data_IF_655741234227
#
_entry.id   IF_655741234227
#
_cell.length_a   1.000
_cell.length_b   1.000
_cell.length_c   1.000
_cell.angle_alpha   90.00
_cell.angle_beta   90.00
_cell.angle_gamma   90.00
#
_symmetry.space_group_name_H-M   'P 1'
#
loop_
_entity.id
_entity.type
_entity.pdbx_description
1 polymer ?
#
# COMPACT_ATOMS: atom_id res chain seq x y z
N UNK A 1 4.78 -8.57 24.41
CA UNK A 1 4.36 -8.99 25.34
C UNK A 1 4.39 -9.65 26.55
N UNK A 2 3.97 -8.88 27.65
CA UNK A 2 4.64 -9.71 29.45
C UNK A 2 3.48 -9.70 30.46
N UNK A 3 3.44 -11.38 30.97
CA UNK A 3 2.96 -11.49 31.83
C UNK A 3 2.90 -10.45 33.15
N UNK A 4 1.58 -10.24 33.09
CA UNK A 4 1.44 -8.95 34.23
C UNK A 4 2.26 -9.50 35.90
N UNK A 5 2.00 -10.79 36.08
CA UNK A 5 2.77 -11.03 37.50
C UNK A 5 4.04 -11.13 37.74
N UNK A 6 4.28 -12.19 36.17
CA UNK A 6 6.22 -12.50 36.38
C UNK A 6 7.16 -11.59 35.41
N UNK A 7 6.10 -10.55 34.76
CA UNK A 7 6.66 -9.79 33.63
C UNK A 7 7.84 -10.51 32.69
N UNK A 8 7.88 -12.15 32.48
CA UNK A 8 8.31 -12.83 31.59
C UNK A 8 7.71 -12.13 29.97
N UNK A 9 8.46 -12.51 29.47
CA UNK A 9 7.87 -12.91 27.75
C UNK A 9 6.86 -13.95 27.69
N UNK A 10 5.71 -13.63 26.87
CA UNK A 10 4.70 -14.33 26.89
C UNK A 10 5.08 -14.98 25.19
N UNK A 11 5.38 -16.33 25.26
CA UNK A 11 4.94 -16.90 24.18
C UNK A 11 3.73 -17.50 23.16
N UNK A 12 3.69 -17.38 21.65
CA UNK A 12 2.65 -17.91 21.25
C UNK A 12 3.10 -19.13 20.70
N UNK A 13 2.20 -20.10 21.07
CA UNK A 13 2.28 -21.27 21.06
C UNK A 13 1.13 -21.62 19.70
N UNK A 14 1.15 -22.64 18.98
CA UNK A 14 0.33 -22.90 18.04
C UNK A 14 -0.10 -24.61 18.41
N UNK A 15 -1.65 -24.03 17.90
CA UNK A 15 -2.40 -25.70 18.41
C UNK A 15 -3.22 -25.61 17.77
N UNK A 16 -3.27 -27.02 17.15
CA UNK A 16 -4.14 -27.88 16.47
C UNK A 16 -5.54 -27.99 17.28
N UNK A 17 -6.62 -28.05 17.06
CA UNK A 17 -7.87 -28.23 17.81
C UNK A 17 -8.15 -29.40 17.46
N UNK A 18 -7.73 -30.38 16.14
CA UNK A 18 -8.16 -31.32 15.83
C UNK A 18 -7.09 -32.60 16.45
N UNK A 19 -6.32 -31.90 16.53
CA UNK A 19 -5.04 -32.92 16.71
C UNK A 19 -4.82 -32.79 18.75
N UNK A 20 -5.59 -31.93 18.84
CA UNK A 20 -5.40 -31.78 20.36
C UNK A 20 -4.07 -31.51 21.33
N UNK A 21 -2.75 -30.71 19.92
CA UNK A 21 -1.89 -30.59 20.69
C UNK A 21 -0.85 -29.49 19.53
N UNK A 22 0.25 -28.97 20.79
CA UNK A 22 1.10 -28.04 20.17
C UNK A 22 1.75 -28.47 18.50
N UNK A 23 2.15 -27.72 17.43
CA UNK A 23 1.85 -28.08 16.33
C UNK A 23 3.38 -26.96 16.31
N UNK A 24 4.66 -27.90 15.93
CA UNK A 24 5.99 -27.33 15.59
C UNK A 24 5.55 -26.68 14.35
N UNK A 25 6.76 -25.35 14.14
CA UNK A 25 7.03 -24.82 12.47
C UNK A 25 6.85 -25.39 11.52
N UNK A 26 7.81 -26.79 11.64
CA UNK A 26 7.84 -27.76 10.69
C UNK A 26 6.88 -28.69 10.42
N UNK A 27 6.03 -28.76 11.47
CA UNK A 27 4.44 -29.77 10.84
C UNK A 27 3.29 -28.55 10.15
N UNK A 28 4.04 -27.32 9.71
CA UNK A 28 2.38 -26.64 9.44
C UNK A 28 3.23 -26.06 7.89
N UNK A 29 2.01 -26.68 7.28
CA UNK A 29 2.19 -25.92 5.75
C UNK A 29 0.90 -25.26 5.22
N UNK A 30 1.38 -24.20 4.18
CA UNK A 30 0.63 -22.60 3.57
C UNK A 30 -0.13 -24.13 2.81
N UNK A 31 -1.69 -23.88 2.61
CA UNK A 31 -2.95 -24.08 2.02
C UNK A 31 -3.37 -22.78 1.36
N UNK A 32 -3.88 -23.08 0.40
CA UNK A 32 -5.29 -22.04 -0.12
C UNK A 32 -6.63 -22.97 -0.05
N UNK A 33 -7.78 -21.97 0.54
CA UNK A 33 -8.82 -22.24 0.33
C UNK A 33 -9.43 -22.32 -0.90
N UNK A 34 -9.71 -22.95 -1.20
CA UNK A 34 -10.47 -22.63 -2.70
C UNK A 34 -12.13 -22.64 -2.87
N UNK A 35 -12.57 -23.62 -2.02
CA UNK A 35 -14.01 -23.62 -1.42
C UNK A 35 -13.76 -24.16 -0.03
N UNK A 36 -15.28 -23.49 0.61
CA UNK A 36 -15.03 -23.74 2.40
C UNK A 36 -14.32 -24.65 3.05
N UNK A 37 -13.80 -24.99 3.31
CA UNK A 37 -13.26 -26.03 4.07
C UNK A 37 -12.55 -27.09 3.22
N UNK A 38 -12.12 -26.76 2.13
CA UNK A 38 -11.63 -27.31 1.26
C UNK A 38 -9.99 -26.72 0.88
N UNK A 39 -9.13 -27.22 1.43
CA UNK A 39 -7.17 -26.41 1.17
C UNK A 39 -6.74 -27.45 0.13
N UNK A 40 -6.18 -26.37 -0.60
CA UNK A 40 -5.02 -27.19 -1.65
C UNK A 40 -3.85 -26.71 -0.84
N UNK A 41 -3.07 -27.89 -0.38
CA UNK A 41 -1.42 -26.85 0.05
C UNK A 41 -0.50 -26.91 -1.15
N UNK A 42 0.29 -26.12 -0.91
CA UNK A 42 1.19 -24.98 -1.60
C UNK A 42 2.77 -25.87 -0.95
N UNK A 43 3.58 -26.47 -1.62
CA UNK A 43 4.89 -26.49 -1.31
C UNK A 43 6.00 -24.83 -1.57
N UNK A 44 7.28 -24.82 -1.02
CA UNK A 44 8.07 -24.42 -1.45
C UNK A 44 8.12 -23.53 -2.95
N UNK A 45 8.01 -25.02 -3.83
CA UNK A 45 8.56 -24.93 -4.67
C UNK A 45 7.07 -24.40 -5.92
N UNK A 46 6.31 -24.77 -5.01
CA UNK A 46 5.23 -24.14 -5.70
C UNK A 46 5.43 -22.41 -6.20
N UNK A 47 5.40 -22.03 -4.45
CA UNK A 47 5.88 -20.51 -4.44
C UNK A 47 7.10 -20.07 -5.09
N UNK A 48 8.03 -21.12 -4.88
CA UNK A 48 9.24 -20.47 -6.33
C UNK A 48 9.05 -20.63 -8.08
N UNK A 49 8.15 -21.45 -8.58
CA UNK A 49 7.68 -21.64 -9.68
C UNK A 49 7.03 -20.32 -10.04
N UNK A 50 6.84 -19.41 -8.96
CA UNK A 50 5.75 -18.50 -9.39
C UNK A 50 6.36 -16.98 -9.39
N UNK A 51 7.22 -17.11 -8.02
CA UNK A 51 8.00 -15.94 -7.66
C UNK A 51 9.33 -15.09 -9.47
N UNK A 52 8.97 -13.64 -8.97
CA UNK A 52 10.07 -12.82 -9.88
C UNK A 52 10.66 -12.90 -9.30
N UNK A 53 11.87 -13.34 -10.53
CA UNK A 53 13.48 -12.96 -10.09
C UNK A 53 13.19 -11.49 -9.35
N UNK A 54 14.33 -11.48 -8.16
CA UNK A 54 13.83 -9.76 -7.56
C UNK A 54 14.81 -9.07 -8.39
N UNK A 55 14.08 -8.54 -9.24
CA UNK A 55 15.34 -6.93 -9.91
C UNK A 55 14.73 -6.13 -9.54
N UNK A 56 16.52 -5.50 -8.77
CA UNK A 56 16.46 -4.26 -8.45
C UNK A 56 16.61 -3.13 -9.47
N UNK A 57 15.41 -3.43 -10.39
CA UNK A 57 15.14 -2.56 -11.96
C UNK A 57 13.80 -2.13 -11.64
N UNK A 58 13.11 -0.48 -11.41
CA UNK A 58 11.86 -0.16 -11.81
C UNK A 58 11.57 -0.13 -13.32
N UNK A 59 10.66 -1.12 -13.73
CA UNK A 59 10.36 -0.85 -14.29
C UNK A 59 9.03 0.18 -15.43
N UNK A 60 9.17 1.60 -15.37
CA UNK A 60 8.27 1.81 -15.95
C UNK A 60 7.96 1.90 -16.78
N UNK A 61 6.56 1.96 -17.58
CA UNK A 61 5.67 1.65 -18.28
C UNK A 61 5.01 2.74 -19.08
N UNK A 62 4.84 3.71 -18.27
CA UNK A 62 3.75 5.19 -18.73
C UNK A 62 3.86 6.15 -18.04
N UNK A 63 4.02 7.24 -18.64
CA UNK A 63 3.94 8.52 -17.54
C UNK A 63 2.38 8.73 -17.53
N UNK A 64 1.80 9.51 -16.42
CA UNK A 64 0.82 10.62 -16.11
C UNK A 64 0.41 11.45 -15.08
N UNK A 65 -0.13 12.16 -15.32
CA UNK A 65 -0.59 13.11 -14.45
C UNK A 65 -0.42 12.52 -13.01
N UNK A 66 0.86 13.54 -12.21
CA UNK A 66 0.58 13.07 -10.62
C UNK A 66 -0.50 13.12 -9.80
N UNK A 67 -1.22 14.03 -10.15
CA UNK A 67 -2.89 14.67 -9.78
C UNK A 67 -3.94 12.81 -9.90
N UNK A 68 -3.55 12.41 -11.12
CA UNK A 68 -4.43 11.02 -11.56
C UNK A 68 -4.01 9.78 -11.15
N UNK A 69 -3.45 9.97 -10.04
CA UNK A 69 -3.00 8.55 -9.11
C UNK A 69 -3.58 8.87 -7.71
N UNK A 70 -4.85 8.24 -7.87
CA UNK A 70 -6.01 8.11 -6.77
C UNK A 70 -5.15 7.75 -5.19
N UNK A 71 -5.06 8.56 -4.00
CA UNK A 71 -4.57 8.01 -2.67
C UNK A 71 -4.93 6.77 -2.14
N UNK A 72 -5.92 6.45 -2.73
CA UNK A 72 -6.79 5.21 -2.11
C UNK A 72 -5.97 4.47 -2.67
N UNK A 73 -5.06 3.77 -3.59
CA UNK A 73 -4.28 3.06 -4.42
C UNK A 73 -3.02 2.99 -3.76
N UNK A 74 -2.74 3.95 -3.17
CA UNK A 74 -1.09 4.33 -2.13
C UNK A 74 -0.86 3.32 -1.10
N UNK A 75 -0.45 2.17 -0.78
CA UNK A 75 0.26 1.68 0.09
C UNK A 75 1.54 1.65 0.65
N UNK A 76 2.99 2.20 0.14
CA UNK A 76 4.06 2.31 1.03
C UNK A 76 4.42 3.29 -0.01
N UNK A 77 5.39 4.15 0.72
CA UNK A 77 6.16 5.51 0.31
C UNK A 77 8.24 4.98 0.57
N UNK A 78 8.66 5.28 -0.81
CA UNK A 78 10.03 5.19 -0.42
C UNK A 78 10.36 6.26 -1.04
N UNK A 79 11.72 6.69 -0.15
CA UNK A 79 12.26 7.62 -0.82
C UNK A 79 13.44 6.85 -1.93
N UNK A 80 13.84 7.64 -3.16
CA UNK A 80 14.49 7.14 -3.86
C UNK A 80 15.75 8.40 -4.26
N UNK A 81 17.14 8.22 -3.86
CA UNK A 81 17.90 9.00 -4.18
C UNK A 81 19.29 8.19 -5.08
N UNK A 82 19.84 9.21 -5.85
CA UNK A 82 20.88 8.30 -6.87
C UNK A 82 22.15 7.86 -6.02
N UNK A 83 22.43 6.78 -6.29
CA UNK A 83 23.41 5.73 -5.79
C UNK A 83 24.92 6.41 -6.51
N UNK A 84 25.91 7.42 -5.92
CA UNK A 84 26.75 7.78 -6.44
C UNK A 84 26.80 8.78 -7.16
N UNK A 85 28.21 9.31 -7.65
CA UNK A 85 28.11 10.73 -8.46
C UNK A 85 27.52 10.37 -9.54
N UNK A 86 28.21 9.24 -10.40
CA UNK A 86 28.04 9.23 -11.73
C UNK A 86 25.73 8.63 -12.04
N UNK A 87 25.14 8.56 -11.32
CA UNK A 87 24.06 8.01 -10.99
C UNK A 87 23.41 9.26 -10.89
N UNK A 88 24.15 10.53 -9.76
CA UNK A 88 23.42 12.41 -9.76
C UNK A 88 23.08 12.49 -11.09
N UNK A 89 23.66 12.75 -11.91
CA UNK A 89 23.46 13.90 -13.23
C UNK A 89 21.89 13.14 -14.15
N UNK A 90 22.29 11.97 -14.31
CA UNK A 90 21.10 11.16 -14.85
C UNK A 90 19.48 10.90 -14.24
N UNK A 91 19.62 10.84 -12.71
CA UNK A 91 18.71 11.28 -11.82
C UNK A 91 18.37 12.36 -11.70
N UNK A 92 18.74 13.45 -11.92
CA UNK A 92 18.61 15.37 -11.60
C UNK A 92 17.90 14.88 -13.44
N UNK A 93 18.15 14.82 -13.91
CA UNK A 93 17.57 15.15 -15.56
C UNK A 93 16.06 14.39 -15.65
N UNK A 94 16.22 12.93 -15.00
CA UNK A 94 15.00 11.71 -14.47
C UNK A 94 13.87 12.90 -13.81
N UNK A 95 14.13 13.57 -13.04
CA UNK A 95 13.61 14.23 -11.78
C UNK A 95 12.94 15.41 -12.53
N UNK A 96 13.78 16.49 -12.96
CA UNK A 96 13.18 17.39 -13.81
C UNK A 96 12.35 17.14 -14.93
N UNK A 97 12.39 16.19 -15.96
CA UNK A 97 11.62 15.74 -16.84
C UNK A 97 10.35 15.31 -16.69
N UNK A 98 10.41 15.02 -15.26
CA UNK A 98 8.82 14.36 -14.85
C UNK A 98 8.54 15.18 -13.74
N UNK A 99 8.52 16.58 -13.94
CA UNK A 99 7.75 17.18 -12.99
C UNK A 99 6.64 17.58 -13.50
N UNK A 100 5.64 17.40 -12.29
CA UNK A 100 3.74 16.93 -12.51
C UNK A 100 3.46 15.67 -13.37
N UNK A 101 4.53 15.31 -13.22
CA UNK A 101 4.64 13.51 -13.67
C UNK A 101 4.62 12.77 -12.67
N UNK A 102 3.98 11.74 -12.89
CA UNK A 102 4.36 10.22 -12.38
C UNK A 102 4.93 8.94 -12.92
N UNK A 103 5.66 8.38 -13.16
CA UNK A 103 6.25 7.17 -13.90
C UNK A 103 5.10 5.97 -13.17
N UNK A 104 4.40 5.42 -13.63
CA UNK A 104 3.92 3.65 -13.44
C UNK A 104 4.36 2.41 -14.41
N UNK A 105 4.80 1.74 -13.09
CA UNK A 105 5.63 0.98 -13.18
C UNK A 105 5.58 -0.53 -13.03
N UNK A 106 6.76 -1.26 -12.66
CA UNK A 106 6.74 -2.47 -12.09
C UNK A 106 7.59 -2.72 -11.17
N UNK A 107 8.33 -3.41 -10.31
CA UNK A 107 8.78 -3.73 -9.27
C UNK A 107 9.28 -5.07 -8.93
N UNK A 108 10.14 -5.65 -9.12
CA UNK A 108 9.98 -7.03 -7.45
C UNK A 108 10.98 -6.84 -6.81
N UNK A 109 9.98 -6.77 -5.33
CA UNK A 109 10.99 -6.88 -4.43
C UNK A 109 10.35 -7.63 -3.39
N UNK A 110 11.83 -8.36 -2.46
CA UNK A 110 11.36 -9.47 -1.88
C UNK A 110 10.27 -10.87 -2.14
N UNK A 111 10.67 -10.99 -3.73
CA UNK A 111 9.88 -11.80 -4.31
C UNK A 111 8.93 -11.42 -4.70
N UNK A 112 8.07 -10.35 -4.40
CA UNK A 112 6.65 -10.38 -5.22
C UNK A 112 6.87 -9.07 -6.64
N UNK A 113 6.02 -9.19 -6.62
CA UNK A 113 5.67 -8.27 -7.85
C UNK A 113 4.75 -6.89 -7.51
N UNK A 114 5.40 -6.08 -7.66
CA UNK A 114 4.69 -4.79 -7.26
C UNK A 114 4.45 -3.77 -8.36
N UNK A 115 2.94 -3.06 -8.31
CA UNK A 115 2.82 -1.93 -9.20
C UNK A 115 3.05 -0.65 -8.39
N UNK A 116 3.64 -0.01 -8.87
CA UNK A 116 4.51 1.19 -8.66
C UNK A 116 4.72 2.59 -9.28
N UNK A 117 4.45 3.45 -8.41
CA UNK A 117 4.59 4.99 -8.95
C UNK A 117 5.57 5.68 -8.57
N UNK A 118 5.98 6.84 -9.57
CA UNK A 118 7.36 7.39 -9.18
C UNK A 118 6.96 8.89 -9.66
N UNK A 119 7.57 9.65 -8.45
CA UNK A 119 7.55 11.03 -8.52
C UNK A 119 8.84 11.79 -8.30
N UNK A 120 8.63 13.25 -8.61
CA UNK A 120 9.55 13.72 -8.02
C UNK A 120 9.45 14.33 -6.79
N UNK A 121 9.95 14.57 -5.42
CA UNK A 121 9.27 15.20 -4.28
C UNK A 121 10.48 16.16 -3.96
N UNK A 122 10.66 17.03 -3.64
CA UNK A 122 11.53 17.76 -3.23
C UNK A 122 12.79 18.18 -4.24
N UNK A 123 14.07 17.55 -3.48
CA UNK A 123 15.19 17.76 -4.15
C UNK A 123 15.41 15.82 -4.65
N UNK A 124 14.54 14.91 -4.43
CA UNK A 124 14.69 13.61 -4.41
C UNK A 124 13.53 13.04 -5.45
N UNK A 125 13.13 11.88 -5.17
CA UNK A 125 12.43 11.16 -5.94
C UNK A 125 11.44 10.25 -4.80
N UNK A 126 9.99 10.11 -4.89
CA UNK A 126 9.14 9.32 -3.83
C UNK A 126 8.47 8.14 -4.99
N UNK A 127 8.92 6.93 -4.60
CA UNK A 127 8.17 5.70 -5.28
C UNK A 127 7.08 5.27 -4.27
N UNK A 128 6.25 5.08 -4.71
CA UNK A 128 4.61 4.47 -3.95
C UNK A 128 4.41 3.00 -4.37
N UNK A 129 3.96 2.20 -3.22
CA UNK A 129 3.55 0.88 -4.30
C UNK A 129 2.85 0.96 -3.81
N UNK A 130 1.17 0.46 -5.19
CA UNK A 130 0.15 0.53 -5.28
C UNK A 130 -0.79 -0.66 -5.47
N UNK A 131 -1.65 -0.96 -4.66
CA UNK A 131 -3.01 -1.69 -4.81
C UNK A 131 -3.05 -1.41 -6.21
N UNK A 132 -3.59 -2.88 -6.50
CA UNK A 132 -4.26 -3.41 -7.49
C UNK A 132 -5.86 -3.16 -7.46
N UNK A 133 -6.85 -2.85 -8.36
CA UNK A 133 -7.93 -2.53 -8.36
C UNK A 133 -8.90 -3.22 -7.93
N UNK A 134 -8.15 -5.00 -7.98
CA UNK A 134 -9.50 -5.78 -7.16
C UNK A 134 -8.56 -5.95 -5.71
N UNK A 135 -7.98 -5.29 -5.33
CA UNK A 135 -7.42 -5.20 -3.55
C UNK A 135 -8.69 -4.13 -3.27
N UNK A 136 -8.86 -2.72 -3.62
CA UNK A 136 -9.64 -1.85 -3.58
C UNK A 136 -10.97 -2.57 -3.44
N UNK A 137 -12.35 -2.23 -2.57
CA UNK A 137 -13.31 -2.43 -2.46
C UNK A 137 -13.86 -0.75 -3.53
N UNK A 138 -14.73 -1.66 -4.11
CA UNK A 138 -15.36 -0.23 -5.05
C UNK A 138 -16.66 0.36 -4.10
N UNK A 139 -16.59 1.81 -3.78
CA UNK A 139 -17.46 2.55 -3.40
C UNK A 139 -18.91 2.36 -3.46
N UNK A 140 -19.48 2.05 -4.41
CA UNK A 140 -20.97 0.83 -5.19
C UNK A 140 -21.43 -0.04 -4.46
N UNK A 141 -19.86 -0.94 -3.59
CA UNK A 141 -21.20 -1.91 -2.92
C UNK A 141 -21.31 -1.50 -1.64
N UNK A 142 -21.18 -0.33 -1.56
CA UNK A 142 -21.66 0.49 0.18
C UNK A 142 -22.82 0.88 -0.26
N UNK A 143 -24.31 -0.18 0.56
CA UNK A 143 -25.44 0.32 0.52
C UNK A 143 -26.20 1.10 0.78
N UNK A 144 -25.53 1.93 2.37
CA UNK A 144 -25.71 2.89 2.44
C UNK A 144 -26.05 4.18 1.88
N UNK A 145 -24.97 4.31 0.91
CA UNK A 145 -24.72 5.19 -0.46
C UNK A 145 -25.58 5.31 -0.98
N UNK A 146 -26.69 4.42 -1.55
CA UNK A 146 -27.85 4.71 -2.53
C UNK A 146 -28.82 5.47 -2.03
N UNK A 147 -29.17 5.52 -1.01
CA UNK A 147 -29.83 6.51 0.33
C UNK A 147 -29.19 7.95 0.21
N UNK A 148 -28.20 8.51 -0.46
CA UNK A 148 -27.83 9.83 -0.43
C UNK A 148 -27.79 10.49 -0.93
N UNK A 149 -28.97 11.65 -0.72
CA UNK A 149 -29.33 12.62 -1.93
C UNK A 149 -28.28 13.24 -2.66
N UNK A 150 -28.43 13.34 -4.35
CA UNK A 150 -27.42 13.87 -5.05
C UNK A 150 -27.23 14.94 -5.09
N UNK A 151 -28.90 15.90 -4.53
CA UNK A 151 -29.02 17.39 -4.54
C UNK A 151 -28.92 17.72 -3.42
N UNK A 152 -28.70 18.43 -2.88
CA UNK A 152 -28.77 19.69 -2.00
C UNK A 152 -29.42 21.11 -1.41
N UNK A 153 -29.79 21.11 -0.83
CA UNK A 153 -30.82 23.34 -0.92
C UNK A 153 -29.16 23.45 -1.02
N UNK A 154 -29.64 25.12 -1.69
CA UNK A 154 -28.59 26.04 -1.92
C UNK A 154 -28.33 26.37 -0.36
N UNK A 155 -29.29 26.91 0.07
CA UNK A 155 -29.13 27.58 1.88
C UNK A 155 -28.02 26.84 2.55
N UNK A 156 -28.43 25.33 2.19
CA UNK A 156 -28.04 24.23 3.67
C UNK A 156 -26.76 24.10 2.88
N UNK A 157 -26.27 24.04 1.39
CA UNK A 157 -24.93 23.84 1.19
C UNK A 157 -24.19 25.55 1.22
N UNK A 158 -24.92 26.82 1.50
CA UNK A 158 -24.05 27.87 1.87
C UNK A 158 -23.65 28.27 2.57
N UNK A 159 -24.42 27.91 3.72
CA UNK A 159 -24.03 27.34 5.18
C UNK A 159 -22.90 26.39 5.66
N UNK A 160 -23.24 25.25 5.06
CA UNK A 160 -21.57 24.70 5.00
C UNK A 160 -20.47 24.63 4.75
N UNK A 161 -20.55 25.23 3.67
CA UNK A 161 -19.47 26.78 3.47
C UNK A 161 -18.81 27.40 3.91
N UNK A 162 -19.50 27.99 4.69
CA UNK A 162 -19.62 29.51 5.59
C UNK A 162 -18.95 28.69 7.05
N UNK A 163 -19.41 27.85 7.42
CA UNK A 163 -18.57 26.50 8.48
C UNK A 163 -17.10 26.20 8.12
N UNK A 164 -17.08 25.37 7.02
CA UNK A 164 -16.15 24.84 6.52
C UNK A 164 -14.68 26.12 6.79
N UNK A 165 -15.34 26.82 5.81
CA UNK A 165 -14.06 28.39 5.23
C UNK A 165 -14.11 29.35 6.80
N UNK A 166 -14.61 28.87 7.76
CA UNK A 166 -14.29 29.53 8.90
C UNK A 166 -12.84 28.52 9.81
N UNK A 167 -12.84 27.16 9.15
CA UNK A 167 -11.44 26.43 9.60
C UNK A 167 -10.43 26.16 8.55
N UNK A 168 -10.94 26.77 6.97
CA UNK A 168 -9.83 26.77 6.50
C UNK A 168 -8.68 27.35 6.55
N UNK A 169 -7.33 26.30 6.22
CA UNK A 169 -5.97 26.77 6.71
C UNK A 169 -5.11 26.11 6.00
N UNK A 170 -3.85 26.50 5.86
CA UNK A 170 -3.10 25.55 5.75
C UNK A 170 -2.25 24.81 6.42
N UNK A 171 -2.48 23.50 5.47
CA UNK A 171 -2.51 22.42 6.38
C UNK A 171 -0.25 21.86 6.73
N UNK A 172 -0.37 21.83 7.96
CA UNK A 172 0.59 21.48 8.42
C UNK A 172 0.82 20.22 9.36
N UNK A 173 1.07 18.93 8.87
CA UNK A 173 1.64 17.64 9.90
C UNK A 173 2.46 17.94 10.84
N UNK A 174 3.51 18.94 11.28
CA UNK A 174 3.76 19.13 12.45
C UNK A 174 3.09 19.55 13.24
N UNK A 175 2.04 20.57 12.76
CA UNK A 175 0.91 20.75 14.09
C UNK A 175 0.39 19.60 15.01
N UNK A 176 -0.29 18.66 14.34
CA UNK A 176 -0.48 16.89 14.54
C UNK A 176 0.46 16.33 16.02
N UNK A 177 0.48 16.21 16.92
CA UNK A 177 1.53 15.42 18.08
C UNK A 177 0.34 14.75 18.35
N UNK A 178 1.06 13.82 18.69
CA UNK A 178 0.28 12.65 19.85
C UNK A 178 0.31 12.64 21.20
#
# INVERSE_FOLDING_TARGET
QLHAECRSRIQQKRWCPTCDREVPNGEIVKGYEFEKGQYVVLSEADFDSVRPPSTRVIDLKQFADDTAIDPIYIDRAYYLAPDGAVAADAFAVMREGMAGKAGVGKLALYGREYLVAVRPHANGMVMYTLHHAAEIRSIDTIEELAGVPRQVKADELQLARQVIGTFDKAFDIAAYQD
#
